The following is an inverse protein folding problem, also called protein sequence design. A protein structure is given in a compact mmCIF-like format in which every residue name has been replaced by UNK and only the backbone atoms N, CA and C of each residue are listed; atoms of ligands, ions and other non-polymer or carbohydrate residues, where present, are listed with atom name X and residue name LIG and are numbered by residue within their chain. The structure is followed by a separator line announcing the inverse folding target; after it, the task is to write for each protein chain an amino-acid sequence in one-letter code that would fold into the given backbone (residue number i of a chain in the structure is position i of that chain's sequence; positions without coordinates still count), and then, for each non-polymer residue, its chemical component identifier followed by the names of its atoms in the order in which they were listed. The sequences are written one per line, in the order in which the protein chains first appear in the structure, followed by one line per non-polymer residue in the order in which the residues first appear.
data_IF_075538196898
#
_entry.id   IF_075538196898
#
_cell.length_a   1.000
_cell.length_b   1.000
_cell.length_c   1.000
_cell.angle_alpha   90.00
_cell.angle_beta   90.00
_cell.angle_gamma   90.00
#
_symmetry.space_group_name_H-M   'P 1'
#
loop_
_entity.id
_entity.type
_entity.pdbx_description
1 polymer ?
#
# COMPACT_ATOMS: atom_id res chain seq x y z
N UNK A 1 -43.94 -11.32 66.27
CA UNK A 1 -42.97 -11.52 65.49
C UNK A 1 -42.85 -12.11 64.31
N UNK A 2 -42.97 -11.24 63.36
CA UNK A 2 -43.12 -11.45 61.65
C UNK A 2 -42.01 -11.26 61.02
N UNK A 3 -41.49 -12.71 60.62
CA UNK A 3 -39.86 -13.06 59.43
C UNK A 3 -41.00 -12.40 58.61
N UNK A 4 -39.91 -11.41 57.52
CA UNK A 4 -40.10 -10.92 56.32
C UNK A 4 -40.12 -12.05 55.25
N UNK A 5 -40.80 -11.99 54.47
CA UNK A 5 -40.74 -12.56 53.30
C UNK A 5 -39.51 -12.14 52.03
N UNK A 6 -38.46 -13.40 52.04
CA UNK A 6 -37.50 -12.64 50.41
C UNK A 6 -38.13 -12.08 49.47
N UNK A 7 -38.07 -11.29 49.22
CA UNK A 7 -38.21 -10.70 47.43
C UNK A 7 -36.79 -11.97 46.61
N UNK A 8 -37.92 -12.81 46.31
CA UNK A 8 -37.02 -13.93 45.06
C UNK A 8 -37.07 -13.07 43.98
N UNK A 9 -35.78 -12.12 43.29
CA UNK A 9 -35.60 -11.34 42.11
C UNK A 9 -35.57 -12.51 40.88
N UNK A 10 -36.67 -12.66 40.46
CA UNK A 10 -36.82 -13.58 39.25
C UNK A 10 -35.76 -13.07 37.98
N UNK A 11 -34.35 -14.03 37.83
CA UNK A 11 -33.08 -13.63 37.14
C UNK A 11 -33.91 -13.95 35.65
N UNK A 12 -34.01 -12.47 34.79
CA UNK A 12 -34.94 -12.04 33.52
C UNK A 12 -34.06 -13.32 32.83
N UNK A 13 -34.92 -14.21 32.54
CA UNK A 13 -34.40 -15.53 31.41
C UNK A 13 -34.18 -14.67 29.95
N UNK A 14 -32.75 -14.86 29.69
CA UNK A 14 -32.22 -14.47 28.62
C UNK A 14 -32.92 -15.71 27.66
N UNK A 15 -33.48 -14.26 27.05
CA UNK A 15 -34.67 -15.21 25.65
C UNK A 15 -32.92 -16.10 24.86
N UNK A 16 -33.04 -17.26 24.70
CA UNK A 16 -31.80 -17.72 23.49
C UNK A 16 -32.88 -17.53 21.98
N UNK A 17 -32.20 -16.72 21.21
CA UNK A 17 -32.76 -15.87 20.20
C UNK A 17 -32.87 -17.15 19.37
N UNK A 18 -34.03 -16.94 19.06
CA UNK A 18 -34.77 -18.48 17.99
C UNK A 18 -34.14 -18.56 16.45
N UNK A 19 -33.15 -19.71 16.60
CA UNK A 19 -32.70 -19.62 14.96
C UNK A 19 -33.15 -19.21 13.72
N UNK A 20 -32.66 -18.87 12.21
CA UNK A 20 -33.25 -18.78 11.39
C UNK A 20 -33.14 -20.13 10.71
N UNK A 21 -34.32 -21.04 10.39
CA UNK A 21 -34.77 -21.56 9.66
C UNK A 21 -34.20 -21.69 8.04
N UNK A 22 -33.60 -21.53 7.13
CA UNK A 22 -33.67 -20.97 6.08
C UNK A 22 -33.65 -23.14 5.07
N UNK A 23 -35.05 -22.26 3.69
CA UNK A 23 -34.90 -23.63 2.71
C UNK A 23 -33.88 -22.99 1.38
N UNK A 24 -32.68 -23.58 1.27
CA UNK A 24 -32.11 -23.08 0.21
C UNK A 24 -31.83 -24.20 -0.98
N UNK A 25 -32.52 -23.35 -2.03
CA UNK A 25 -32.16 -24.19 -3.42
C UNK A 25 -31.03 -24.00 -4.33
N UNK A 26 -30.61 -24.98 -5.25
CA UNK A 26 -29.63 -24.62 -6.45
C UNK A 26 -30.12 -25.08 -7.47
N UNK A 27 -30.73 -24.07 -8.15
CA UNK A 27 -31.26 -24.66 -9.62
C UNK A 27 -30.89 -25.23 -10.26
N UNK A 28 -29.38 -25.80 -10.06
CA UNK A 28 -28.71 -26.55 -11.32
C UNK A 28 -28.34 -27.84 -10.48
N UNK A 29 -28.95 -27.75 -9.64
CA UNK A 29 -29.49 -29.83 -8.97
C UNK A 29 -30.84 -29.45 -8.35
N UNK A 30 -31.31 -30.65 -8.49
CA UNK A 30 -32.27 -30.81 -7.73
C UNK A 30 -32.54 -31.09 -6.59
N UNK A 31 -31.72 -30.62 -5.31
CA UNK A 31 -31.42 -30.69 -4.18
C UNK A 31 -31.74 -29.39 -3.37
N UNK A 32 -32.62 -29.68 -2.37
CA UNK A 32 -33.47 -28.22 -1.15
C UNK A 32 -32.27 -28.55 0.14
N UNK A 33 -31.56 -28.01 0.86
CA UNK A 33 -31.55 -28.15 2.07
C UNK A 33 -32.14 -27.24 3.00
N UNK A 34 -32.01 -27.74 4.16
CA UNK A 34 -32.41 -26.93 4.89
C UNK A 34 -31.50 -26.70 6.33
N UNK A 35 -31.23 -25.56 6.65
CA UNK A 35 -30.27 -25.51 7.32
C UNK A 35 -30.84 -24.23 8.60
N UNK A 36 -29.75 -24.40 9.87
CA UNK A 36 -30.16 -23.62 10.43
C UNK A 36 -29.52 -23.08 11.12
N UNK A 37 -29.31 -21.33 11.11
CA UNK A 37 -28.49 -19.91 11.08
C UNK A 37 -28.89 -19.16 12.13
N UNK A 38 -27.71 -18.53 13.11
CA UNK A 38 -27.72 -17.68 14.27
C UNK A 38 -27.85 -16.40 13.64
N UNK A 39 -28.90 -15.70 13.85
CA UNK A 39 -29.05 -14.12 13.28
C UNK A 39 -27.79 -13.31 12.91
N UNK A 40 -27.14 -13.29 14.08
CA UNK A 40 -25.73 -12.97 13.49
C UNK A 40 -25.02 -13.73 12.30
N UNK A 41 -25.15 -14.43 11.50
CA UNK A 41 -24.63 -14.77 10.85
C UNK A 41 -24.77 -13.98 9.24
N UNK A 42 -23.47 -13.62 9.01
CA UNK A 42 -23.91 -12.95 7.76
C UNK A 42 -23.95 -13.72 6.47
N UNK A 43 -25.10 -12.99 5.18
CA UNK A 43 -25.26 -13.65 4.10
C UNK A 43 -24.18 -14.23 3.39
N UNK A 44 -22.75 -14.18 3.41
CA UNK A 44 -21.50 -14.47 2.76
C UNK A 44 -21.43 -16.03 3.96
N UNK A 45 -21.33 -15.83 5.31
CA UNK A 45 -21.42 -17.32 5.93
C UNK A 45 -22.51 -18.44 5.75
N UNK A 46 -23.84 -17.70 5.67
CA UNK A 46 -24.91 -19.17 4.96
C UNK A 46 -24.07 -19.27 3.90
N UNK A 47 -23.74 -18.71 2.46
CA UNK A 47 -23.41 -19.14 1.09
C UNK A 47 -22.29 -19.57 1.26
N UNK A 48 -21.24 -20.10 2.08
CA UNK A 48 -20.16 -20.69 2.22
C UNK A 48 -20.57 -22.06 2.67
N UNK A 49 -21.33 -21.78 3.93
CA UNK A 49 -22.60 -23.09 4.65
C UNK A 49 -22.79 -23.91 3.25
N UNK A 50 -24.08 -23.49 2.42
CA UNK A 50 -24.47 -23.44 1.39
C UNK A 50 -23.84 -24.24 0.26
N UNK A 51 -22.88 -23.86 -0.19
CA UNK A 51 -21.99 -24.06 -0.87
C UNK A 51 -21.24 -25.64 -0.57
N UNK A 52 -20.53 -25.78 0.78
CA UNK A 52 -19.93 -26.71 1.22
C UNK A 52 -21.35 -27.81 1.23
N UNK A 53 -22.66 -27.69 1.23
CA UNK A 53 -23.63 -28.70 1.82
C UNK A 53 -24.29 -29.28 0.33
N UNK A 54 -24.19 -28.30 -0.86
CA UNK A 54 -24.01 -28.67 -2.15
C UNK A 54 -22.85 -29.53 -2.58
N UNK A 55 -21.47 -29.32 -1.77
CA UNK A 55 -20.33 -29.84 -2.68
C UNK A 55 -19.78 -29.13 -3.73
N UNK A 56 -20.02 -27.53 -3.67
CA UNK A 56 -19.64 -26.66 -4.79
C UNK A 56 -18.49 -26.55 -4.30
N UNK A 57 -17.72 -26.24 -5.55
CA UNK A 57 -16.45 -25.94 -5.10
C UNK A 57 -16.13 -23.85 -5.59
N UNK A 58 -15.99 -23.41 -4.47
CA UNK A 58 -15.60 -21.70 -4.96
C UNK A 58 -14.14 -21.88 -5.16
N UNK A 59 -13.95 -21.14 -6.67
CA UNK A 59 -13.09 -20.54 -7.13
C UNK A 59 -13.10 -19.39 -7.78
N UNK A 60 -12.32 -18.61 -8.75
CA UNK A 60 -12.11 -17.73 -8.96
C UNK A 60 -13.32 -17.54 -10.51
N UNK A 61 -13.92 -18.73 -10.76
CA UNK A 61 -14.65 -18.78 -11.65
C UNK A 61 -16.09 -19.28 -11.55
N UNK A 62 -16.09 -19.54 -10.33
CA UNK A 62 -17.56 -20.24 -9.59
C UNK A 62 -18.04 -19.04 -8.27
N UNK A 63 -18.65 -18.22 -8.38
CA UNK A 63 -19.14 -17.30 -7.42
C UNK A 63 -20.29 -17.62 -6.98
N UNK A 64 -20.83 -17.39 -5.75
CA UNK A 64 -22.24 -17.75 -5.52
C UNK A 64 -22.75 -16.58 -4.73
N UNK A 65 -23.76 -16.38 -5.16
CA UNK A 65 -25.40 -15.18 -4.89
C UNK A 65 -26.28 -15.94 -3.86
N UNK A 66 -26.52 -14.92 -2.61
CA UNK A 66 -27.59 -15.43 -2.30
C UNK A 66 -29.20 -14.97 -2.96
N UNK A 67 -30.44 -15.57 -3.12
CA UNK A 67 -31.21 -14.57 -3.87
C UNK A 67 -32.09 -14.48 -2.58
N UNK A 68 -33.10 -13.82 -2.57
CA UNK A 68 -34.40 -14.06 -1.93
C UNK A 68 -35.60 -12.84 -2.61
N UNK A 69 -36.94 -13.54 -2.79
CA UNK A 69 -37.65 -12.52 -3.31
C UNK A 69 -37.40 -11.80 -4.83
N UNK A 70 -36.15 -12.18 -5.47
CA UNK A 70 -35.58 -11.83 -7.16
C UNK A 70 -34.24 -11.21 -6.32
N UNK A 71 -34.50 -10.84 -5.57
CA UNK A 71 -33.11 -10.08 -4.95
C UNK A 71 -31.47 -10.17 -4.54
N UNK A 72 -30.66 -9.98 -4.83
CA UNK A 72 -29.28 -10.62 -4.45
C UNK A 72 -29.20 -9.51 -3.15
N UNK A 73 -28.91 -10.65 -2.15
CA UNK A 73 -28.53 -10.69 -1.03
C UNK A 73 -27.26 -9.81 -0.80
N UNK A 74 -26.54 -8.84 0.17
CA UNK A 74 -25.61 -8.25 0.45
C UNK A 74 -24.97 -9.28 1.64
N UNK A 75 -23.77 -9.75 1.11
CA UNK A 75 -22.76 -11.06 1.27
C UNK A 75 -22.16 -10.59 3.14
N UNK A 76 -22.60 -8.99 3.23
CA UNK A 76 -21.73 -8.48 4.52
C UNK A 76 -22.83 -8.10 5.40
N UNK A 77 -24.39 -8.20 5.28
CA UNK A 77 -25.73 -7.93 5.76
C UNK A 77 -25.80 -9.01 6.97
N UNK A 78 -26.15 -9.30 8.18
CA UNK A 78 -26.48 -9.89 9.00
C UNK A 78 -27.49 -10.69 8.28
N UNK A 79 -28.30 -12.17 9.16
CA UNK A 79 -29.69 -12.25 8.70
C UNK A 79 -30.31 -11.73 9.67
N UNK A 80 -30.30 -11.29 10.78
CA UNK A 80 -31.46 -10.08 11.42
C UNK A 80 -31.27 -8.74 10.98
N UNK A 81 -30.26 -8.22 10.32
CA UNK A 81 -30.24 -7.57 9.26
C UNK A 81 -30.92 -7.25 8.22
N UNK A 82 -31.02 -8.26 7.04
CA UNK A 82 -31.35 -8.52 6.11
C UNK A 82 -32.80 -8.41 5.56
N UNK A 83 -33.55 -7.99 7.05
CA UNK A 83 -35.11 -8.19 6.57
C UNK A 83 -35.80 -9.53 6.19
N UNK A 84 -35.08 -10.62 6.11
CA UNK A 84 -35.03 -12.05 5.52
C UNK A 84 -36.19 -12.48 6.62
N UNK A 85 -37.49 -13.33 6.34
CA UNK A 85 -37.90 -13.71 7.52
C UNK A 85 -37.66 -14.92 7.94
N UNK A 86 -37.98 -15.37 9.32
CA UNK A 86 -37.71 -16.91 9.67
C UNK A 86 -38.22 -17.75 8.42
N UNK A 87 -37.43 -18.91 8.43
CA UNK A 87 -38.49 -20.22 7.59
C UNK A 87 -38.57 -19.04 6.41
N UNK A 88 -37.64 -18.89 5.32
CA UNK A 88 -38.07 -18.00 3.80
C UNK A 88 -36.75 -19.35 3.09
N UNK A 89 -37.37 -19.25 2.02
CA UNK A 89 -36.91 -19.84 0.65
C UNK A 89 -35.68 -18.62 0.32
N UNK A 90 -34.28 -19.54 -0.19
CA UNK A 90 -33.37 -18.65 -0.58
C UNK A 90 -33.08 -19.32 -1.91
N UNK A 91 -32.76 -18.66 -2.72
CA UNK A 91 -31.95 -19.48 -4.24
C UNK A 91 -30.38 -19.33 -4.46
N UNK A 92 -29.78 -20.31 -4.21
CA UNK A 92 -28.04 -20.46 -4.29
C UNK A 92 -28.13 -20.39 -5.70
N UNK A 93 -27.48 -19.39 -6.32
CA UNK A 93 -26.81 -19.28 -7.94
C UNK A 93 -25.72 -19.30 -8.10
N UNK A 94 -24.65 -19.90 -9.31
CA UNK A 94 -23.37 -19.49 -9.65
C UNK A 94 -23.81 -18.44 -10.77
N UNK A 95 -23.05 -17.25 -10.10
CA UNK A 95 -22.65 -16.16 -11.27
C UNK A 95 -21.12 -16.35 -11.66
N UNK A 96 -20.98 -16.57 -13.12
CA UNK A 96 -20.09 -15.76 -13.68
C UNK A 96 -19.47 -14.78 -13.30
N UNK A 97 -18.65 -14.08 -12.43
CA UNK A 97 -17.78 -12.79 -12.29
C UNK A 97 -19.20 -12.26 -11.44
N UNK A 98 -19.60 -12.61 -10.56
CA UNK A 98 -19.63 -11.25 -9.20
C UNK A 98 -18.94 -11.13 -8.12
N UNK A 99 -17.84 -10.25 -8.17
CA UNK A 99 -17.04 -9.45 -7.63
C UNK A 99 -17.92 -9.27 -6.07
N UNK A 100 -17.13 -10.33 -5.35
CA UNK A 100 -17.59 -10.87 -3.91
C UNK A 100 -16.95 -9.61 -3.11
N UNK A 101 -15.80 -9.13 -3.33
CA UNK A 101 -15.13 -8.02 -2.78
C UNK A 101 -15.83 -6.81 -2.99
N UNK A 102 -15.68 -6.24 -1.43
CA UNK A 102 -16.36 -5.56 -0.91
C UNK A 102 -16.20 -4.09 -2.25
N UNK A 103 -17.41 -3.71 -3.38
CA UNK A 103 -17.43 -2.96 -3.82
C UNK A 103 -17.07 -1.31 -3.50
N UNK A 104 -16.08 -0.47 -4.01
CA UNK A 104 -16.26 0.78 -3.30
C UNK A 104 -16.90 1.90 -3.90
N UNK A 105 -17.41 2.98 -3.55
CA UNK A 105 -18.05 3.82 -4.70
C UNK A 105 -16.87 5.18 -4.91
N UNK A 106 -16.21 4.99 -6.01
CA UNK A 106 -15.03 6.15 -6.35
C UNK A 106 -15.66 7.23 -7.19
N UNK A 107 -15.32 8.60 -6.75
CA UNK A 107 -15.58 9.70 -7.79
C UNK A 107 -14.13 10.26 -7.76
N UNK A 108 -14.14 10.57 -8.95
CA UNK A 108 -12.51 11.30 -9.54
C UNK A 108 -13.07 12.52 -10.19
N UNK A 109 -12.81 13.49 -9.16
CA UNK A 109 -13.13 14.94 -10.21
C UNK A 109 -11.67 15.81 -10.41
N UNK A 110 -11.84 16.01 -11.60
CA UNK A 110 -10.66 16.55 -12.62
C UNK A 110 -10.60 18.36 -11.89
N UNK A 111 -9.03 18.78 -11.24
CA UNK A 111 -9.37 19.82 -10.93
C UNK A 111 -8.92 21.03 -11.54
N UNK A 112 -8.65 20.58 -12.98
CA UNK A 112 -8.31 21.53 -14.27
C UNK A 112 -9.86 21.96 -14.89
N UNK A 113 -10.54 20.74 -15.36
CA UNK A 113 -11.60 20.88 -16.22
C UNK A 113 -12.74 20.91 -15.29
N UNK A 114 -12.61 20.45 -14.16
CA UNK A 114 -14.25 20.42 -12.90
C UNK A 114 -14.81 19.70 -13.46
N UNK A 115 -14.35 18.39 -13.64
CA UNK A 115 -15.33 17.05 -14.33
C UNK A 115 -15.42 15.85 -13.10
N UNK A 116 -16.71 15.71 -13.39
CA UNK A 116 -16.33 14.39 -12.35
C UNK A 116 -16.86 13.39 -12.49
N UNK A 117 -16.45 12.45 -12.66
CA UNK A 117 -16.43 10.81 -12.71
C UNK A 117 -16.75 10.05 -12.02
N UNK A 118 -17.92 9.20 -11.60
CA UNK A 118 -18.21 8.27 -10.67
C UNK A 118 -18.05 6.98 -11.26
N UNK A 119 -17.58 6.08 -10.44
CA UNK A 119 -17.66 4.62 -10.51
C UNK A 119 -17.81 3.82 -9.71
N UNK A 120 -18.07 2.33 -9.80
CA UNK A 120 -18.10 1.45 -8.96
C UNK A 120 -17.01 0.25 -8.88
N UNK A 121 -16.00 0.25 -8.11
CA UNK A 121 -14.82 -0.62 -8.78
C UNK A 121 -14.67 -1.81 -6.76
N UNK A 122 -13.60 -3.16 -7.38
CA UNK A 122 -13.17 -3.61 -6.18
C UNK A 122 -12.08 -2.92 -5.18
N UNK A 123 -12.49 -3.15 -3.78
CA UNK A 123 -12.05 -2.81 -3.04
C UNK A 123 -10.20 -3.20 -3.00
N UNK A 124 -10.01 -4.13 -4.34
CA UNK A 124 -8.76 -4.89 -4.46
C UNK A 124 -8.08 -3.80 -5.60
N UNK A 125 -9.20 -3.62 -6.03
CA UNK A 125 -8.35 -2.92 -7.21
C UNK A 125 -7.25 -1.53 -7.45
N UNK A 126 -6.62 -1.46 -8.30
CA UNK A 126 -5.09 -0.67 -8.32
C UNK A 126 -5.79 0.72 -8.40
N UNK A 127 -4.88 1.81 -8.06
CA UNK A 127 -5.72 3.31 -8.60
C UNK A 127 -5.22 3.35 -9.90
N UNK A 128 -4.80 2.74 -10.36
CA UNK A 128 -4.16 2.77 -12.17
C UNK A 128 -5.46 2.50 -13.09
N UNK A 129 -5.73 1.51 -12.52
CA UNK A 129 -6.88 0.48 -12.91
C UNK A 129 -8.34 1.55 -13.09
N UNK A 130 -8.69 1.70 -11.99
CA UNK A 130 -9.14 3.33 -11.63
C UNK A 130 -9.35 4.28 -11.88
N UNK A 131 -8.49 4.56 -12.03
CA UNK A 131 -8.34 5.87 -13.12
C UNK A 131 -8.32 6.06 -14.83
N UNK A 132 -7.81 4.76 -14.94
CA UNK A 132 -8.03 4.33 -16.52
C UNK A 132 -9.68 4.40 -17.17
N UNK A 133 -10.43 4.02 -16.78
CA UNK A 133 -11.93 3.65 -16.25
C UNK A 133 -12.50 4.45 -15.87
N UNK A 134 -11.82 5.87 -14.99
CA UNK A 134 -12.57 6.92 -14.85
C UNK A 134 -12.26 8.54 -15.49
N UNK A 135 -11.21 8.25 -16.06
CA UNK A 135 -10.32 9.49 -17.28
C UNK A 135 -11.34 9.28 -18.37
N UNK A 136 -11.44 9.69 -19.21
CA UNK A 136 -11.57 9.46 -20.73
C UNK A 136 -10.10 9.82 -21.45
N UNK A 137 -10.73 8.62 -22.15
CA UNK A 137 -9.97 8.46 -23.12
C UNK A 137 -9.06 9.38 -23.92
N UNK A 138 -7.55 9.30 -23.99
CA UNK A 138 -6.54 10.94 -25.19
C UNK A 138 -6.20 11.53 -23.82
N UNK A 139 -7.03 11.92 -22.85
CA UNK A 139 -6.53 12.44 -21.49
C UNK A 139 -5.23 12.62 -20.86
N UNK A 140 -4.84 10.84 -20.82
CA UNK A 140 -3.77 10.51 -20.49
C UNK A 140 -2.61 10.86 -21.59
N UNK A 141 -2.22 11.70 -21.86
CA UNK A 141 -0.82 11.84 -23.23
C UNK A 141 0.51 11.07 -22.26
N UNK A 142 0.32 11.66 -20.92
CA UNK A 142 1.94 11.02 -20.19
C UNK A 142 1.27 9.92 -19.39
N UNK A 143 1.14 8.65 -18.67
CA UNK A 143 1.06 7.63 -17.67
C UNK A 143 1.65 8.26 -16.51
N UNK A 144 2.90 8.14 -17.23
CA UNK A 144 3.43 8.38 -15.83
C UNK A 144 3.83 9.70 -14.96
N UNK A 145 3.02 10.62 -15.81
CA UNK A 145 2.38 12.26 -14.86
C UNK A 145 1.26 12.84 -14.78
N UNK A 146 0.88 11.17 -13.98
CA UNK A 146 -0.98 11.28 -13.58
C UNK A 146 -0.27 11.34 -12.08
N UNK A 147 -1.53 12.80 -11.40
CA UNK A 147 -0.90 12.76 -9.79
C UNK A 147 -2.30 12.56 -9.53
N UNK A 148 -2.95 11.63 -8.76
CA UNK A 148 -4.20 11.32 -7.60
C UNK A 148 -3.82 11.78 -6.69
N UNK A 149 -4.43 12.83 -6.42
CA UNK A 149 -4.68 13.05 -5.06
C UNK A 149 -6.05 12.62 -4.27
N UNK A 150 -5.83 12.25 -2.72
CA UNK A 150 -7.11 12.90 -2.07
C UNK A 150 -6.40 13.11 -0.93
N UNK A 151 -7.71 13.85 -0.12
CA UNK A 151 -7.38 15.02 0.95
C UNK A 151 -6.20 15.01 2.03
N UNK A 152 -5.50 13.98 1.95
CA UNK A 152 -4.27 13.49 2.65
C UNK A 152 -3.43 13.02 2.27
N UNK A 153 -3.24 12.46 0.51
CA UNK A 153 -2.27 11.69 0.32
C UNK A 153 -2.30 11.84 -1.47
N UNK A 154 -1.26 11.96 -2.18
CA UNK A 154 -0.76 11.54 -3.14
C UNK A 154 -0.08 10.83 -4.03
N UNK A 155 -0.66 10.24 -5.10
CA UNK A 155 0.41 9.12 -5.77
C UNK A 155 0.70 9.91 -6.96
N UNK A 156 1.81 9.55 -7.99
CA UNK A 156 2.22 10.08 -8.56
C UNK A 156 2.68 9.03 -9.63
N UNK A 157 2.26 8.99 -10.69
CA UNK A 157 2.68 8.17 -12.22
C UNK A 157 2.40 6.78 -11.96
N UNK A 158 2.42 6.02 -12.95
CA UNK A 158 1.90 5.23 -13.49
C UNK A 158 2.41 3.74 -12.38
N UNK A 159 3.37 3.62 -12.11
CA UNK A 159 4.11 2.16 -11.20
C UNK A 159 3.66 2.29 -9.81
N UNK A 160 3.54 4.55 -9.48
CA UNK A 160 3.05 4.01 -8.19
C UNK A 160 1.26 3.92 -7.97
N UNK A 161 0.77 4.30 -8.43
CA UNK A 161 -1.05 3.70 -8.78
C UNK A 161 -0.62 2.34 -9.22
N UNK A 162 -0.10 1.56 -9.82
CA UNK A 162 -0.52 0.00 -10.15
C UNK A 162 -0.13 -0.47 -8.67
N UNK A 163 0.69 0.33 -7.78
CA UNK A 163 1.28 -0.88 -6.66
C UNK A 163 0.45 -0.35 -5.36
N UNK A 164 -0.68 0.44 -5.77
CA UNK A 164 -1.68 0.92 -4.78
C UNK A 164 -3.31 0.74 -4.67
N UNK A 165 -3.36 -0.31 -4.03
CA UNK A 165 -4.83 -0.72 -3.69
C UNK A 165 -5.79 0.14 -3.12
N UNK A 166 -7.05 0.33 -3.18
CA UNK A 166 -7.84 1.13 -2.81
C UNK A 166 -7.86 0.85 -1.40
N UNK A 167 -8.04 -0.20 -1.09
CA UNK A 167 -8.15 -0.40 0.76
C UNK A 167 -7.20 -0.08 1.33
N UNK A 168 -5.85 -0.16 0.60
CA UNK A 168 -4.65 -0.05 1.23
C UNK A 168 -4.17 1.75 1.72
N UNK A 169 -5.09 2.72 0.79
CA UNK A 169 -4.55 3.75 0.52
C UNK A 169 -6.01 4.41 1.40
N UNK A 170 -6.82 3.68 1.39
CA UNK A 170 -8.26 4.72 2.04
C UNK A 170 -8.99 4.03 2.58
N UNK A 171 -10.02 4.10 3.36
CA UNK A 171 -10.55 3.34 4.87
C UNK A 171 -12.33 3.99 4.37
N UNK A 172 -13.17 3.51 4.13
CA UNK A 172 -14.53 3.13 3.74
C UNK A 172 -15.19 2.96 2.88
N UNK A 173 -16.76 3.12 2.42
CA UNK A 173 -17.23 2.65 1.22
C UNK A 173 -17.43 3.69 -0.05
N UNK A 174 -16.85 4.52 0.45
CA UNK A 174 -16.94 6.07 -0.32
C UNK A 174 -15.17 6.69 -0.66
N UNK A 175 -14.46 6.67 -1.74
CA UNK A 175 -13.38 7.26 -1.55
C UNK A 175 -13.29 8.37 -2.99
N UNK A 176 -13.13 9.67 -2.58
CA UNK A 176 -12.97 10.75 -3.50
C UNK A 176 -11.77 11.12 -4.06
N UNK A 177 -11.59 10.69 -5.22
CA UNK A 177 -9.93 10.85 -5.66
C UNK A 177 -10.37 12.62 -6.62
N UNK A 178 -8.90 13.49 -6.57
CA UNK A 178 -8.84 14.30 -7.21
C UNK A 178 -7.80 14.31 -8.40
N UNK A 179 -7.60 14.07 -9.63
CA UNK A 179 -6.74 14.46 -10.96
C UNK A 179 -5.99 15.51 -10.38
N UNK A 180 -5.10 16.09 -10.06
CA UNK A 180 -4.03 17.05 -9.89
C UNK A 180 -3.31 16.95 -11.37
N UNK A 181 -2.87 18.41 -11.71
CA UNK A 181 -1.78 18.76 -13.22
C UNK A 181 -0.69 18.52 -12.11
N UNK A 182 0.62 17.72 -13.35
CA UNK A 182 1.62 17.31 -12.87
C UNK A 182 2.14 18.64 -13.36
N UNK A 183 1.95 19.81 -13.47
CA UNK A 183 2.75 20.73 -14.60
C UNK A 183 3.24 21.83 -14.10
N UNK A 184 3.28 22.02 -12.27
CA UNK A 184 4.61 22.86 -11.50
C UNK A 184 5.40 21.97 -10.75
N UNK A 185 4.83 21.18 -9.97
CA UNK A 185 5.40 20.10 -8.79
C UNK A 185 6.86 19.60 -9.31
N UNK A 186 6.28 18.81 -10.47
CA UNK A 186 7.48 17.73 -10.62
C UNK A 186 8.78 18.45 -11.22
N UNK A 187 8.58 19.34 -12.30
CA UNK A 187 9.50 20.30 -12.79
C UNK A 187 10.56 20.94 -11.82
N UNK A 188 9.34 21.22 -10.76
CA UNK A 188 10.19 22.32 -9.62
C UNK A 188 11.01 21.01 -8.80
N UNK A 189 10.66 20.02 -8.44
CA UNK A 189 11.04 18.65 -7.39
C UNK A 189 12.24 18.05 -8.43
N UNK A 190 12.15 17.88 -9.43
CA UNK A 190 13.39 17.48 -10.22
C UNK A 190 14.76 18.52 -10.50
N UNK A 191 14.23 19.41 -10.50
CA UNK A 191 15.08 20.64 -10.41
C UNK A 191 15.59 20.60 -9.32
N UNK A 192 15.06 20.58 -8.23
CA UNK A 192 15.18 20.94 -7.00
C UNK A 192 16.49 19.54 -6.52
N UNK A 193 16.01 18.56 -6.28
CA UNK A 193 16.47 17.34 -6.60
C UNK A 193 17.97 17.44 -7.22
N UNK A 194 17.98 17.60 -8.84
CA UNK A 194 19.34 17.64 -9.68
C UNK A 194 20.22 18.77 -8.40
N UNK A 195 19.75 19.71 -8.12
CA UNK A 195 20.21 20.84 -7.52
C UNK A 195 20.72 20.21 -6.26
N UNK A 196 20.16 19.24 -5.87
CA UNK A 196 20.70 19.52 -4.43
C UNK A 196 21.73 17.45 -4.60
N UNK A 197 21.49 17.23 -6.09
CA UNK A 197 22.82 16.40 -6.12
C UNK A 197 23.90 16.59 -6.87
N UNK A 198 23.47 17.91 -7.81
CA UNK A 198 24.75 19.13 -8.20
C UNK A 198 26.06 19.14 -6.65
N UNK A 199 24.79 19.85 -5.82
CA UNK A 199 25.44 20.20 -4.44
C UNK A 199 26.44 19.18 -4.00
N UNK A 200 25.78 18.09 -3.29
CA UNK A 200 26.53 16.84 -3.41
C UNK A 200 27.72 16.51 -3.91
N UNK A 201 27.81 16.47 -5.36
CA UNK A 201 29.05 16.55 -6.19
C UNK A 201 30.06 17.81 -5.79
N UNK A 202 29.36 18.77 -5.52
CA UNK A 202 30.84 19.58 -5.35
C UNK A 202 31.22 19.38 -3.73
N UNK A 203 30.26 19.41 -3.01
CA UNK A 203 30.66 19.03 -1.84
C UNK A 203 31.60 17.94 -1.49
N UNK A 204 31.53 16.89 -2.54
CA UNK A 204 32.43 15.50 -2.27
C UNK A 204 33.73 15.71 -3.12
N UNK A 205 34.06 16.46 -4.51
CA UNK A 205 34.89 16.95 -5.29
C UNK A 205 35.95 17.91 -3.95
N UNK A 206 35.14 19.27 -3.60
CA UNK A 206 36.25 20.05 -2.64
C UNK A 206 36.32 18.96 -1.52
N UNK A 207 35.58 18.15 -0.81
CA UNK A 207 36.51 17.43 0.12
C UNK A 207 37.50 16.33 -0.25
N UNK A 208 37.32 15.99 -1.24
CA UNK A 208 38.53 15.40 -1.94
C UNK A 208 39.68 16.35 -2.59
N UNK A 209 39.44 17.53 -2.95
CA UNK A 209 40.40 18.69 -2.88
C UNK A 209 40.90 18.96 -1.84
N UNK A 210 40.41 19.12 -0.78
CA UNK A 210 40.86 19.08 0.73
C UNK A 210 41.93 17.71 0.82
N UNK A 211 41.45 16.84 0.94
CA UNK A 211 42.28 15.95 1.55
C UNK A 211 43.45 15.56 0.43
N UNK A 212 43.38 16.26 -0.73
CA UNK A 212 44.51 16.42 -1.94
C UNK A 212 45.97 17.26 -1.25
N UNK A 213 45.38 18.46 -1.16
CA UNK A 213 45.80 19.74 -0.63
C UNK A 213 46.73 18.97 0.71
N UNK A 214 45.98 18.43 1.58
CA UNK A 214 46.68 18.12 3.00
C UNK A 214 47.94 17.07 2.47
N UNK A 215 47.74 15.80 1.44
CA UNK A 215 48.54 15.21 1.31
C UNK A 215 49.60 15.95 0.92
N UNK A 216 49.89 17.15 -0.14
CA UNK A 216 50.49 17.65 -0.50
C UNK A 216 51.17 18.53 0.76
N UNK A 217 50.73 19.04 1.72
CA UNK A 217 51.56 19.72 2.36
C UNK A 217 51.90 18.63 3.77
N UNK A 218 51.71 17.69 3.83
CA UNK A 218 52.30 16.61 4.61
C UNK A 218 53.39 16.18 4.29
N UNK A 219 53.31 15.56 2.88
CA UNK A 219 54.81 15.15 1.77
C UNK A 219 55.86 16.42 1.93
N UNK A 220 55.63 17.99 2.05
CA UNK A 220 56.46 18.96 1.96
C UNK A 220 56.76 18.56 3.71
N UNK A 221 56.21 18.76 4.70
CA UNK A 221 56.52 18.57 6.12
C UNK A 221 57.79 17.55 6.42
N UNK A 222 57.25 16.44 5.58
CA UNK A 222 58.19 15.01 5.51
C UNK A 222 58.92 15.38 4.97
N UNK A 223 59.54 15.89 3.78
CA UNK A 223 60.66 16.28 3.21
C UNK A 223 61.78 17.33 4.04
N UNK A 224 60.93 18.42 5.01
CA UNK A 224 61.61 19.56 5.37
C UNK A 224 62.00 18.54 6.67
N UNK A 225 61.77 17.77 7.33
CA UNK A 225 62.56 17.08 8.46
C UNK A 225 63.06 15.69 8.20
N UNK A 226 63.13 15.52 7.24
CA UNK A 226 64.17 14.65 6.66
C UNK A 226 65.72 15.55 6.36
N UNK A 227 65.08 16.56 6.14
CA UNK A 227 66.93 17.44 5.45
C UNK A 227 67.42 17.76 7.10
N UNK A 228 66.71 17.82 8.21
CA UNK A 228 67.32 18.67 9.39
C UNK A 228 68.01 17.74 10.26
N UNK A 229 67.66 16.41 9.80
CA UNK A 229 68.27 15.12 10.46
C UNK A 229 69.42 14.13 9.70
N UNK A 230 69.75 14.82 8.74
CA UNK A 230 71.10 14.13 8.40
C UNK A 230 72.32 15.28 8.28
N UNK A 231 72.35 16.17 9.21
CA UNK A 231 73.66 17.01 9.55
C UNK A 231 73.72 17.13 10.75
N UNK A 232 73.75 16.30 11.57
CA UNK A 232 74.47 15.85 12.83
C UNK A 232 74.61 13.80 12.87
N UNK A 233 76.08 14.07 12.87
CA UNK A 233 76.73 12.13 12.84
C UNK A 233 77.44 12.31 11.37
N UNK A 234 78.64 12.55 11.82
CA UNK A 234 79.91 11.59 11.12
C UNK A 234 81.20 12.71 11.33
N UNK A 235 81.44 13.31 12.09
CA UNK A 235 82.88 14.02 12.89
C UNK A 235 82.85 13.00 13.68
N UNK A 236 84.17 12.18 13.81
CA UNK A 236 84.76 11.47 14.28
C UNK A 236 85.41 9.78 13.44
N UNK A 237 86.96 10.68 13.57
CA UNK A 237 88.22 9.74 13.46
C UNK A 237 88.52 9.41 11.58
N UNK A 238 89.36 9.86 10.90
CA UNK A 238 90.94 9.56 11.02
C UNK A 238 91.21 10.32 9.86
N UNK A 239 92.45 11.10 10.80
CA UNK A 239 93.66 11.07 10.45
C UNK A 239 94.51 10.10 10.00
N UNK A 240 95.39 10.31 8.22
CA UNK A 240 96.68 9.45 8.37
C UNK A 240 97.12 9.78 5.88
N UNK A 241 98.16 10.35 6.38
CA UNK A 241 98.52 10.55 4.81
C UNK A 241 98.59 11.13 3.98
N UNK A 242 99.32 12.24 3.53
CA UNK A 242 100.77 11.90 2.71
C UNK A 242 100.57 11.89 1.64
N UNK A 243 100.69 12.50 0.51
CA UNK A 243 101.95 11.98 -0.77
C UNK A 243 101.75 13.44 -1.59
N UNK A 244 103.26 14.40 -1.67
CA UNK A 244 103.40 15.62 -2.48
C UNK A 244 103.18 14.68 -3.82
N UNK A 245 102.88 15.31 -4.96
CA UNK A 245 103.94 16.30 -5.55
C UNK A 245 103.51 17.05 -7.47
N UNK A 246 104.11 17.82 -7.41
CA UNK A 246 104.18 18.73 -8.46
C UNK A 246 104.63 18.26 -10.11
N UNK A 247 104.09 19.13 -10.92
CA UNK A 247 105.04 19.56 -11.69
C UNK A 247 104.08 20.36 -12.48
N UNK A 248 104.11 21.78 -13.22
CA UNK A 248 104.05 21.95 -14.72
C UNK A 248 105.30 23.10 -14.35
N UNK A 249 106.20 22.78 -15.72
CA UNK A 249 107.09 23.41 -16.02
C UNK A 249 108.60 23.18 -15.21
#
# INVERSE_FOLDING_TARGET
MSKPLRKVSLKKKQEIPSPFVLVVSYPKESKVILEAFKGNNTIYQVIQTCINKFGLKFDENNQFILRYAHQVLDPMVSLSESRIPKSSELILENVAHISTNPIVDVTLRDIEEGIVQAGKFDENENLWNVAEKLIPNGKYIRPDKVKICSSEISFIGKKQLEATKLNSAFRGSHVDLRLCPTYSDIDNQEAEYEKKKKLRRQRTSKKAAMTDGNYNLLNIRTKMTTINKSTKVSTLKQLSGVYYSSRTH
#
